data_IF_636495165758
#
_entry.id   IF_636495165758
#
_cell.length_a   1.000
_cell.length_b   1.000
_cell.length_c   1.000
_cell.angle_alpha   90.00
_cell.angle_beta   90.00
_cell.angle_gamma   90.00
#
_symmetry.space_group_name_H-M   'P 1'
#
loop_
_entity.id
_entity.type
_entity.pdbx_description
1 polymer ?
#
# COMPACT_ATOMS: atom_id res chain seq x y z
N UNK A 1 -10.48 7.08 -5.48
CA UNK A 1 -9.89 5.54 -6.92
C UNK A 1 -9.22 4.57 -5.92
N UNK A 2 -9.63 3.41 -5.70
CA UNK A 2 -9.05 2.58 -4.78
C UNK A 2 -7.78 1.76 -5.97
N UNK A 3 -7.16 2.60 -6.13
CA UNK A 3 -5.62 2.21 -6.60
C UNK A 3 -4.22 1.52 -5.97
N UNK A 4 -4.44 2.21 -4.29
CA UNK A 4 -3.26 2.19 -3.74
C UNK A 4 -3.84 1.42 -2.14
N UNK A 5 -2.90 1.54 -1.55
CA UNK A 5 -2.64 0.81 0.11
C UNK A 5 -2.24 1.62 0.64
N UNK A 6 -2.59 1.72 1.88
CA UNK A 6 -2.38 2.55 3.38
C UNK A 6 -2.20 1.32 4.45
N UNK A 7 -0.62 1.30 4.60
CA UNK A 7 -0.62 0.87 5.84
C UNK A 7 0.33 1.68 7.01
N UNK A 8 -0.22 0.90 8.20
CA UNK A 8 0.82 1.88 9.68
C UNK A 8 1.44 -0.11 10.24
N UNK A 9 2.89 0.34 9.56
CA UNK A 9 3.76 -0.95 10.21
C UNK A 9 4.50 -0.41 11.53
N UNK A 10 5.24 -1.21 12.10
CA UNK A 10 6.23 -0.73 12.97
C UNK A 10 7.13 -1.53 12.29
N UNK A 11 8.47 -0.91 12.43
CA UNK A 11 9.92 -1.24 11.91
C UNK A 11 10.94 -1.32 12.76
N UNK A 12 11.74 -2.31 13.06
CA UNK A 12 12.73 -2.31 13.38
C UNK A 12 13.91 -1.82 13.32
N UNK A 13 14.83 -0.43 14.13
CA UNK A 13 15.49 0.28 13.27
C UNK A 13 16.71 -0.22 12.87
N UNK A 14 17.22 -1.70 12.91
CA UNK A 14 17.94 -2.67 11.97
C UNK A 14 18.02 -2.66 10.86
N UNK A 15 16.11 -2.58 10.26
CA UNK A 15 15.69 -2.22 9.00
C UNK A 15 15.64 -0.93 8.33
N UNK A 16 16.34 -1.00 7.45
CA UNK A 16 15.58 0.36 6.55
C UNK A 16 14.07 0.39 5.95
N UNK A 17 13.40 1.53 6.10
CA UNK A 17 12.26 1.65 5.29
C UNK A 17 11.94 1.31 4.16
N UNK A 18 13.26 1.00 3.03
CA UNK A 18 13.24 1.34 1.63
C UNK A 18 13.50 -0.64 1.77
N UNK A 19 14.10 -1.23 2.46
CA UNK A 19 14.23 -2.74 2.15
C UNK A 19 12.50 -3.16 2.83
N UNK A 20 11.74 -3.08 3.65
CA UNK A 20 10.89 -3.48 4.13
C UNK A 20 9.84 -3.65 3.33
N UNK A 21 9.50 -2.06 2.91
CA UNK A 21 8.90 -1.53 1.62
C UNK A 21 9.09 -2.22 0.40
N UNK A 22 10.27 -2.45 -0.06
CA UNK A 22 10.60 -3.16 -1.07
C UNK A 22 10.57 -4.81 -1.17
N UNK A 23 11.11 -5.61 -0.31
CA UNK A 23 10.52 -6.63 0.51
C UNK A 23 8.78 -7.12 0.41
N UNK A 24 7.51 -6.31 0.76
CA UNK A 24 6.66 -5.83 0.85
C UNK A 24 6.09 -5.83 -0.34
N UNK A 25 6.32 -4.94 -1.24
CA UNK A 25 6.14 -5.06 -2.83
C UNK A 25 6.20 -6.30 -3.72
N UNK A 26 7.44 -6.50 -3.60
CA UNK A 26 8.18 -7.77 -4.13
C UNK A 26 7.21 -9.18 -3.80
N UNK A 27 7.29 -9.30 -2.95
CA UNK A 27 6.38 -10.21 -2.26
C UNK A 27 5.03 -10.61 -2.80
N UNK A 28 4.48 -9.27 -2.33
CA UNK A 28 2.41 -9.02 -3.00
C UNK A 28 2.57 -9.15 -4.21
N UNK A 29 3.58 -8.77 -4.97
CA UNK A 29 3.08 -9.09 -6.42
C UNK A 29 3.08 -10.16 -6.79
N UNK A 30 4.32 -10.70 -6.35
CA UNK A 30 4.51 -12.70 -6.68
C UNK A 30 3.75 -13.17 -6.44
N UNK A 31 2.84 -12.91 -5.26
CA UNK A 31 1.67 -13.67 -4.33
C UNK A 31 0.54 -13.27 -5.54
N UNK A 32 0.28 -11.84 -5.85
CA UNK A 32 -0.75 -11.40 -6.67
C UNK A 32 -1.18 -11.77 -8.29
N UNK A 33 0.44 -12.18 -8.54
CA UNK A 33 0.40 -12.51 -10.23
C UNK A 33 0.62 -13.98 -9.98
N UNK A 34 0.68 -15.24 -9.21
CA UNK A 34 0.39 -16.35 -9.03
C UNK A 34 -1.01 -16.75 -8.52
N UNK A 35 -1.73 -15.93 -7.86
CA UNK A 35 -3.02 -16.47 -6.91
C UNK A 35 -3.96 -15.72 -7.88
N UNK A 36 -3.95 -14.70 -8.63
CA UNK A 36 -5.10 -13.87 -9.14
C UNK A 36 -4.61 -13.50 -10.42
N UNK A 37 -3.76 -13.43 -10.57
CA UNK A 37 -3.43 -13.64 -12.28
C UNK A 37 -3.41 -14.78 -13.27
N UNK A 38 -3.12 -15.84 -12.91
CA UNK A 38 -3.27 -17.16 -13.42
C UNK A 38 -1.34 -17.30 -13.94
N UNK A 39 -0.65 -16.63 -13.20
CA UNK A 39 0.71 -16.99 -13.16
C UNK A 39 1.53 -17.99 -12.69
N UNK A 40 1.98 -18.98 -12.78
CA UNK A 40 2.44 -20.15 -12.33
C UNK A 40 3.97 -19.89 -12.06
N UNK A 41 4.75 -19.92 -12.65
CA UNK A 41 6.62 -19.70 -12.28
C UNK A 41 7.13 -18.44 -13.78
N UNK A 42 8.23 -18.09 -13.21
CA UNK A 42 9.51 -17.72 -13.93
C UNK A 42 8.73 -16.61 -14.77
N UNK A 43 8.10 -15.99 -14.83
CA UNK A 43 7.40 -14.94 -15.37
C UNK A 43 8.31 -13.51 -15.47
N UNK A 44 8.59 -12.86 -16.80
CA UNK A 44 9.45 -11.24 -16.49
C UNK A 44 8.27 -10.68 -17.10
N UNK A 45 9.10 -8.94 -16.72
CA UNK A 45 8.62 -7.71 -17.23
C UNK A 45 6.67 -7.55 -16.51
N UNK A 46 6.31 -7.97 -15.67
CA UNK A 46 5.15 -7.71 -15.19
C UNK A 46 5.46 -6.71 -13.48
N UNK A 47 5.04 -5.93 -13.64
CA UNK A 47 5.05 -4.81 -12.53
C UNK A 47 3.45 -5.17 -12.08
N UNK A 48 3.46 -5.07 -10.71
CA UNK A 48 2.61 -5.02 -10.34
C UNK A 48 2.05 -3.35 -9.11
N UNK A 49 3.38 -2.92 -8.55
CA UNK A 49 3.55 -1.96 -8.02
C UNK A 49 3.76 -0.59 -8.68
N UNK A 50 3.69 0.54 -8.94
CA UNK A 50 4.42 1.75 -9.03
C UNK A 50 5.72 1.51 -8.47
N UNK A 51 6.98 2.19 -9.22
CA UNK A 51 8.09 2.03 -8.61
C UNK A 51 8.51 2.53 -7.54
N UNK A 52 7.87 4.06 -7.07
CA UNK A 52 7.89 4.76 -6.01
C UNK A 52 7.00 4.18 -4.55
N UNK A 53 7.27 4.87 -3.51
CA UNK A 53 6.37 4.49 -2.51
C UNK A 53 6.64 5.88 -2.02
N UNK A 54 5.44 6.35 -0.55
CA UNK A 54 5.04 6.99 0.32
C UNK A 54 5.35 6.87 1.73
N UNK A 55 6.27 7.43 2.82
CA UNK A 55 6.41 7.20 3.93
C UNK A 55 6.32 8.32 4.65
N UNK A 56 5.66 8.05 6.27
CA UNK A 56 5.91 9.15 7.28
C UNK A 56 5.80 8.78 8.58
N UNK A 57 6.75 9.04 9.17
CA UNK A 57 6.93 8.65 10.60
C UNK A 57 6.10 9.08 11.77
N UNK A 58 5.30 8.00 12.07
CA UNK A 58 4.35 8.17 13.23
C UNK A 58 4.77 8.37 14.55
N UNK A 59 4.58 9.45 15.17
CA UNK A 59 5.45 9.74 16.75
C UNK A 59 4.18 8.83 17.65
N UNK A 60 4.37 10.08 18.59
CA UNK A 60 3.22 9.72 20.67
C UNK A 60 1.57 9.83 19.84
N UNK A 61 0.93 10.17 18.33
CA UNK A 61 0.11 10.33 17.50
C UNK A 61 -0.77 9.02 16.52
N UNK A 62 0.60 7.57 17.18
CA UNK A 62 0.00 6.60 16.31
C UNK A 62 -1.55 5.94 16.09
N UNK A 63 -2.37 6.38 17.49
CA UNK A 63 -4.19 5.96 17.51
C UNK A 63 -4.64 6.99 16.44
N UNK A 64 -4.45 8.24 16.05
CA UNK A 64 -4.73 8.86 15.37
C UNK A 64 -4.38 8.98 13.61
N UNK A 65 -3.33 8.07 14.06
CA UNK A 65 -2.84 8.36 12.17
C UNK A 65 -3.55 6.37 12.27
N UNK A 66 -3.71 5.88 12.98
CA UNK A 66 -4.16 4.28 12.37
C UNK A 66 -6.05 4.51 12.57
N UNK A 67 -6.37 5.57 13.05
CA UNK A 67 -8.29 6.25 13.01
C UNK A 67 -8.02 6.57 12.02
N UNK A 68 -7.44 7.08 11.17
CA UNK A 68 -7.28 7.98 9.81
C UNK A 68 -7.25 6.62 8.81
N UNK A 69 -6.38 5.93 8.59
CA UNK A 69 -5.94 4.99 7.75
C UNK A 69 -7.42 3.88 7.73
N UNK A 70 -7.94 4.03 8.75
CA UNK A 70 -9.46 2.39 8.67
C UNK A 70 -10.41 3.73 8.13
N UNK A 71 -10.58 4.80 8.08
CA UNK A 71 -11.38 5.92 7.46
C UNK A 71 -11.51 6.40 6.30
N UNK A 72 -10.09 6.17 5.82
CA UNK A 72 -9.47 7.15 4.68
C UNK A 72 -10.04 6.36 3.84
N UNK A 73 -10.45 5.32 3.35
CA UNK A 73 -11.32 4.55 2.05
C UNK A 73 -13.01 5.25 2.12
N UNK A 74 -13.57 5.65 3.79
CA UNK A 74 -14.51 6.36 3.34
C UNK A 74 -14.19 8.30 2.91
N UNK A 75 -13.78 8.71 3.32
CA UNK A 75 -13.36 9.70 2.97
C UNK A 75 -12.72 9.92 1.62
N UNK A 76 -12.23 9.13 0.84
CA UNK A 76 -11.54 9.17 -0.21
C UNK A 76 -12.98 8.59 -1.41
N UNK A 77 -13.72 8.14 -1.02
CA UNK A 77 -15.06 7.80 -1.43
C UNK A 77 -15.91 8.91 -1.21
N UNK A 78 -15.61 9.68 -0.41
CA UNK A 78 -16.91 11.13 -0.40
C UNK A 78 -16.26 12.25 -1.32
N UNK A 79 -14.84 12.20 -1.56
CA UNK A 79 -14.06 13.23 -1.93
C UNK A 79 -14.44 12.56 -4.04
N UNK A 80 -14.32 11.04 -3.95
CA UNK A 80 -14.84 11.12 -5.20
C UNK A 80 -15.92 11.18 -5.78
N UNK A 81 -17.03 10.56 -5.11
CA UNK A 81 -18.59 11.52 -5.11
C UNK A 81 -18.54 12.98 -5.51
N UNK A 82 -17.94 13.86 -4.91
CA UNK A 82 -17.72 15.50 -4.77
C UNK A 82 -17.25 15.87 -6.34
N UNK A 83 -16.71 15.22 -6.52
CA UNK A 83 -15.56 15.46 -7.81
C UNK A 83 -16.21 15.13 -8.73
N UNK A 84 -17.15 13.73 -8.83
CA UNK A 84 -17.60 13.93 -10.14
C UNK A 84 -19.25 14.37 -10.33
N UNK A 85 -19.50 15.15 -8.92
CA UNK A 85 -20.84 15.92 -9.11
C UNK A 85 -22.19 14.97 -9.48
N UNK A 86 -22.38 14.17 -8.98
CA UNK A 86 -23.94 13.12 -8.29
C UNK A 86 -23.92 13.65 -7.15
#
# INVERSE_FOLDING_TARGET
MRDHVHMCISIPPKHSVSHVVGYIKGKSAISIARNFMGRTRNFTGESFWARGYFVSTVGLDEAMVRAYIRNQERTDEHYDQLKFGM
#
